data_IF_118072095663
#
_entry.id   IF_118072095663
#
_cell.length_a   1.000
_cell.length_b   1.000
_cell.length_c   1.000
_cell.angle_alpha   90.00
_cell.angle_beta   90.00
_cell.angle_gamma   90.00
#
_symmetry.space_group_name_H-M   'P 1'
#
loop_
_entity.id
_entity.type
_entity.pdbx_description
1 polymer ?
#
# COMPACT_ATOMS: atom_id res chain seq x y z
N UNK A 1 13.82 -15.61 9.16
CA UNK A 1 12.53 -14.80 8.96
C UNK A 1 12.77 -14.08 7.86
N UNK A 2 11.91 -15.00 7.15
CA UNK A 2 11.91 -14.46 5.31
C UNK A 2 10.53 -13.25 5.90
N UNK A 3 11.24 -12.31 5.10
CA UNK A 3 10.43 -10.76 4.82
C UNK A 3 9.82 -10.77 4.03
N UNK A 4 8.78 -11.56 4.05
CA UNK A 4 7.32 -11.71 3.08
C UNK A 4 6.97 -10.22 3.51
N UNK A 5 7.31 -9.34 2.76
CA UNK A 5 6.81 -8.13 1.86
C UNK A 5 5.44 -8.44 1.29
N UNK A 6 4.15 -7.55 1.27
CA UNK A 6 3.56 -7.69 0.20
C UNK A 6 3.48 -6.19 -0.18
N UNK A 7 2.98 -5.96 -1.86
CA UNK A 7 2.57 -5.16 -2.33
C UNK A 7 1.37 -4.40 -1.65
N UNK A 8 1.41 -3.42 -1.76
CA UNK A 8 -0.21 -3.00 -1.42
C UNK A 8 -0.63 -1.94 -2.24
N UNK A 9 -1.84 -1.87 -2.96
CA UNK A 9 -1.64 -0.67 -3.90
C UNK A 9 -3.64 0.09 -3.08
N UNK A 10 -2.58 1.65 -3.46
CA UNK A 10 -4.23 2.08 -2.65
C UNK A 10 -4.51 3.46 -4.11
N UNK A 11 -5.28 3.69 -3.98
CA UNK A 11 -6.00 4.21 -5.45
C UNK A 11 -6.56 5.49 -4.85
N UNK A 12 -6.48 6.90 -4.94
CA UNK A 12 -7.43 7.79 -4.69
C UNK A 12 -8.55 8.15 -5.59
N UNK A 13 -9.65 8.86 -5.06
CA UNK A 13 -10.89 9.16 -5.93
C UNK A 13 -10.60 9.99 -7.44
N UNK A 14 -9.22 10.55 -7.60
CA UNK A 14 -8.95 10.82 -9.16
C UNK A 14 -8.48 9.75 -9.66
N UNK A 15 -8.47 8.97 -8.97
CA UNK A 15 -7.38 7.11 -9.88
C UNK A 15 -6.27 7.20 -9.75
N UNK A 16 -5.56 7.52 -8.74
CA UNK A 16 -4.08 8.00 -8.50
C UNK A 16 -4.02 6.22 -7.75
N UNK A 17 -3.06 6.08 -8.21
CA UNK A 17 -2.64 4.35 -7.49
C UNK A 17 -1.37 4.79 -7.34
N UNK A 18 -1.01 4.80 -5.56
CA UNK A 18 0.02 4.11 -5.08
C UNK A 18 0.08 2.86 -4.95
N UNK A 19 1.51 2.27 -4.99
CA UNK A 19 1.76 0.80 -4.44
C UNK A 19 3.23 1.36 -3.57
N UNK A 20 2.83 0.55 -2.76
CA UNK A 20 4.36 0.11 -1.94
C UNK A 20 4.20 -0.99 -0.94
N UNK A 21 5.69 -1.47 -0.32
CA UNK A 21 5.87 -2.65 0.06
C UNK A 21 5.80 -2.98 1.25
N UNK A 22 5.05 -3.45 2.18
CA UNK A 22 4.87 -3.95 3.63
C UNK A 22 4.62 -5.13 3.93
N UNK A 23 5.44 -5.42 5.00
CA UNK A 23 5.37 -6.49 6.16
C UNK A 23 3.85 -7.23 6.71
N UNK A 24 2.76 -5.85 7.03
CA UNK A 24 1.73 -5.92 7.37
C UNK A 24 0.71 -4.91 6.84
N UNK A 25 -0.86 -5.24 6.75
CA UNK A 25 -1.99 -4.36 6.51
C UNK A 25 -1.59 -2.74 7.47
N UNK A 26 -0.94 -3.14 8.34
CA UNK A 26 -1.15 -2.00 9.36
C UNK A 26 0.27 -0.91 8.95
N UNK A 27 1.12 -1.62 9.08
CA UNK A 27 2.49 -0.86 8.20
C UNK A 27 1.83 -0.54 7.14
N UNK A 28 1.08 -0.92 6.21
CA UNK A 28 0.73 -0.59 5.27
C UNK A 28 -0.18 0.75 4.90
N UNK A 29 -1.06 0.67 6.00
CA UNK A 29 -1.82 1.92 6.34
C UNK A 29 -1.06 3.48 7.13
N UNK A 30 -0.29 2.79 7.87
CA UNK A 30 0.56 4.05 8.09
C UNK A 30 1.43 5.00 7.14
N UNK A 31 2.14 3.83 6.28
CA UNK A 31 3.09 4.60 5.23
C UNK A 31 1.54 5.34 4.08
N UNK A 32 0.32 4.55 3.64
CA UNK A 32 -0.72 5.30 3.02
C UNK A 32 -0.94 7.27 4.11
N UNK A 33 -1.05 6.70 5.01
CA UNK A 33 -1.46 7.97 6.13
C UNK A 33 0.37 8.76 6.31
N UNK A 34 0.83 8.91 5.81
CA UNK A 34 2.03 9.90 5.41
C UNK A 34 2.22 9.97 4.29
N UNK A 35 1.61 9.31 3.49
CA UNK A 35 2.08 9.73 1.84
C UNK A 35 0.53 10.60 1.97
N UNK A 36 -0.40 10.38 2.21
CA UNK A 36 -1.28 11.22 2.27
C UNK A 36 -1.22 12.81 2.84
N UNK A 37 -0.61 12.99 4.18
CA UNK A 37 -0.35 13.65 4.63
C UNK A 37 0.62 14.41 4.01
N UNK A 38 1.49 14.01 3.59
CA UNK A 38 2.50 14.48 2.40
C UNK A 38 2.10 15.56 0.98
N UNK A 39 0.76 14.72 0.60
CA UNK A 39 -0.08 15.54 -0.73
C UNK A 39 -0.92 16.05 -0.25
N UNK A 40 -1.14 16.14 1.14
CA UNK A 40 -2.17 17.62 1.88
C UNK A 40 -3.37 16.59 1.20
N UNK A 41 -3.80 15.48 1.10
CA UNK A 41 -5.18 14.90 1.08
C UNK A 41 -5.42 14.11 2.21
N UNK A 42 -6.67 13.76 2.43
CA UNK A 42 -6.88 13.05 3.42
C UNK A 42 -6.93 11.43 3.41
N UNK A 43 -6.24 10.61 4.49
CA UNK A 43 -6.04 9.13 4.47
C UNK A 43 -6.88 8.56 3.50
N UNK A 44 -8.57 8.96 3.80
CA UNK A 44 -9.24 8.06 3.69
C UNK A 44 -10.11 8.18 1.95
N UNK A 45 -9.15 9.24 1.28
CA UNK A 45 -9.76 9.74 0.21
C UNK A 45 -8.80 8.31 -0.39
N UNK A 46 -8.27 7.70 -0.45
CA UNK A 46 -7.21 6.20 -0.84
C UNK A 46 -8.11 5.26 -0.11
N UNK A 47 -8.18 4.46 -1.30
CA UNK A 47 -9.13 3.22 -1.28
C UNK A 47 -7.86 2.08 -1.40
N UNK A 48 -7.92 1.21 -0.37
CA UNK A 48 -7.26 -0.19 -1.12
C UNK A 48 -7.52 -1.09 -2.14
N UNK A 49 -7.23 -1.18 -3.17
CA UNK A 49 -7.54 -1.89 -4.41
C UNK A 49 -6.79 -3.28 -4.93
N UNK A 50 -5.62 -3.45 -4.34
CA UNK A 50 -5.11 -4.45 -4.09
C UNK A 50 -4.11 -5.25 -3.07
N UNK A 51 -3.86 -6.25 -3.18
CA UNK A 51 -2.79 -6.65 -1.97
C UNK A 51 -1.97 -7.90 -2.85
N UNK A 52 -0.75 -7.83 -3.39
CA UNK A 52 -0.40 -8.94 -4.27
C UNK A 52 1.10 -9.06 -3.19
N UNK A 53 0.95 -10.57 -2.63
CA UNK A 53 2.27 -11.25 -2.27
C UNK A 53 3.31 -11.22 -3.51
N UNK A 54 4.36 -10.85 -3.01
CA UNK A 54 5.73 -11.46 -4.30
C UNK A 54 5.17 -12.54 -4.29
N UNK A 55 5.21 -12.68 -5.86
CA UNK A 55 4.99 -14.36 -6.22
C UNK A 55 6.37 -15.19 -5.84
N UNK A 56 6.27 -15.90 -4.60
CA UNK A 56 7.67 -16.68 -4.26
C UNK A 56 7.48 -17.63 -5.78
N UNK A 57 8.84 -17.48 -6.15
CA UNK A 57 9.03 -17.72 -6.91
C UNK A 57 9.22 -19.68 -6.90
N UNK A 58 8.12 -20.14 -6.84
CA UNK A 58 8.59 -21.31 -7.24
C UNK A 58 8.93 -21.96 -8.38
N UNK A 59 10.49 -22.00 -8.30
CA UNK A 59 10.95 -22.73 -9.49
C UNK A 59 11.03 -24.02 -9.30
#
# INVERSE_FOLDING_TARGET
>A
MSNKKSYYAFEDPQGITIEFQATSLQQAMVIKKKKAQELGIPKEAFELTSIRKKPSQSA
#
